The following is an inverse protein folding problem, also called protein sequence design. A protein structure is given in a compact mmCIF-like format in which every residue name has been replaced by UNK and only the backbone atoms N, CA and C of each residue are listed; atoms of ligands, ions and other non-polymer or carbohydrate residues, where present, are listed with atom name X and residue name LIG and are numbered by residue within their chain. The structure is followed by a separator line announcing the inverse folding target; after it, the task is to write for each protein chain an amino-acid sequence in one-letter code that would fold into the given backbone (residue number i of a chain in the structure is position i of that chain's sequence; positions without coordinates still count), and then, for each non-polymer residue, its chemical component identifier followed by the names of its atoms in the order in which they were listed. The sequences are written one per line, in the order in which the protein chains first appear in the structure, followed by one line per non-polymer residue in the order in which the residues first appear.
data_IF_650944243972
#
_entry.id   IF_650944243972
#
_cell.length_a   1.000
_cell.length_b   1.000
_cell.length_c   1.000
_cell.angle_alpha   90.00
_cell.angle_beta   90.00
_cell.angle_gamma   90.00
#
_symmetry.space_group_name_H-M   'P 1'
#
loop_
_entity.id
_entity.type
_entity.pdbx_description
1 polymer ?
#
# COMPACT_ATOMS: atom_id res chain seq x y z
N UNK A 1 39.52 -48.91 -14.61
CA UNK A 1 38.32 -49.14 -14.89
C UNK A 1 38.25 -47.38 -14.43
N UNK A 2 38.26 -46.90 -15.19
CA UNK A 2 38.42 -45.46 -15.04
C UNK A 2 36.65 -44.79 -14.86
N UNK A 3 36.05 -44.22 -13.71
CA UNK A 3 34.77 -44.24 -13.68
C UNK A 3 34.77 -42.40 -14.38
N UNK A 4 34.25 -42.47 -15.51
CA UNK A 4 34.13 -41.09 -15.73
C UNK A 4 32.44 -40.97 -15.68
N UNK A 5 32.61 -39.98 -14.42
CA UNK A 5 31.86 -39.05 -14.26
C UNK A 5 31.64 -38.03 -15.55
N UNK A 6 30.21 -38.29 -15.97
CA UNK A 6 30.09 -37.70 -17.29
C UNK A 6 28.85 -35.87 -16.73
N UNK A 7 29.56 -34.99 -16.61
CA UNK A 7 29.13 -34.09 -17.08
C UNK A 7 28.09 -33.61 -17.95
N UNK A 8 26.78 -33.71 -17.43
CA UNK A 8 25.72 -33.19 -18.84
C UNK A 8 25.79 -32.26 -19.03
N UNK A 9 25.90 -31.97 -20.23
CA UNK A 9 26.61 -30.49 -20.98
C UNK A 9 24.94 -29.44 -20.52
N UNK A 10 24.78 -28.30 -20.34
CA UNK A 10 24.20 -27.21 -20.17
C UNK A 10 23.13 -27.49 -21.06
N UNK A 11 23.78 -28.09 -22.62
CA UNK A 11 22.41 -28.16 -23.66
C UNK A 11 21.94 -29.37 -23.63
N UNK A 12 22.58 -30.34 -23.32
CA UNK A 12 22.06 -31.77 -23.11
C UNK A 12 20.93 -31.99 -22.01
N UNK A 13 21.14 -30.57 -20.42
CA UNK A 13 20.20 -30.60 -19.75
C UNK A 13 18.99 -29.77 -20.35
N UNK A 14 18.55 -28.75 -21.21
CA UNK A 14 18.33 -28.15 -21.44
C UNK A 14 17.28 -28.87 -22.24
N UNK A 15 17.92 -29.90 -23.46
CA UNK A 15 17.09 -30.85 -24.36
C UNK A 15 16.60 -31.35 -23.44
N UNK A 16 16.86 -32.24 -22.28
CA UNK A 16 16.27 -33.33 -21.86
C UNK A 16 15.03 -32.40 -20.76
N UNK A 17 14.91 -31.13 -20.42
CA UNK A 17 14.16 -30.21 -19.79
C UNK A 17 12.78 -30.02 -20.44
N UNK A 18 13.22 -29.57 -21.96
CA UNK A 18 12.44 -29.65 -22.98
C UNK A 18 11.86 -30.90 -23.49
N UNK A 19 12.17 -32.17 -23.53
CA UNK A 19 11.86 -33.47 -23.41
C UNK A 19 10.73 -33.35 -22.76
N UNK A 20 10.96 -33.47 -21.03
CA UNK A 20 10.13 -33.82 -20.08
C UNK A 20 8.82 -32.84 -20.31
N UNK A 21 8.94 -31.64 -20.51
CA UNK A 21 8.19 -30.49 -20.56
C UNK A 21 7.29 -30.73 -21.51
N UNK A 22 7.85 -31.53 -23.03
CA UNK A 22 6.61 -32.04 -24.28
C UNK A 22 5.80 -33.17 -23.76
N UNK A 23 6.48 -33.97 -22.87
CA UNK A 23 6.12 -35.20 -22.53
C UNK A 23 4.86 -34.96 -21.42
N UNK A 24 4.83 -33.94 -20.18
CA UNK A 24 4.20 -33.38 -19.39
C UNK A 24 2.55 -32.51 -20.16
N UNK A 25 3.21 -31.91 -21.38
CA UNK A 25 2.42 -31.13 -21.92
C UNK A 25 1.14 -32.32 -22.35
N UNK A 26 2.08 -33.59 -23.27
CA UNK A 26 1.11 -34.47 -23.52
C UNK A 26 0.18 -35.09 -22.59
N UNK A 27 0.69 -35.44 -21.57
CA UNK A 27 -0.33 -35.98 -20.54
C UNK A 27 -1.26 -35.13 -20.36
N UNK A 28 -1.05 -33.84 -19.93
CA UNK A 28 -2.21 -32.57 -20.04
C UNK A 28 -2.97 -32.75 -20.89
N UNK A 29 -2.91 -32.96 -21.99
CA UNK A 29 -3.82 -32.74 -23.09
C UNK A 29 -4.34 -33.85 -23.32
N UNK A 30 -4.01 -35.03 -23.13
CA UNK A 30 -5.02 -36.32 -23.31
C UNK A 30 -5.61 -36.48 -21.78
N UNK A 31 -5.43 -36.03 -21.23
CA UNK A 31 -6.08 -36.01 -19.57
C UNK A 31 -7.55 -35.25 -19.67
N UNK A 32 -7.42 -34.40 -20.89
CA UNK A 32 -8.82 -33.36 -20.93
C UNK A 32 -8.72 -32.09 -20.14
N UNK A 33 -7.66 -31.63 -19.65
CA UNK A 33 -7.30 -30.65 -19.11
C UNK A 33 -7.67 -30.23 -17.80
N UNK A 34 -7.88 -31.69 -16.66
CA UNK A 34 -8.39 -31.48 -15.62
C UNK A 34 -7.53 -31.59 -14.71
N UNK A 35 -6.46 -31.31 -15.03
CA UNK A 35 -5.46 -31.97 -13.82
C UNK A 35 -5.06 -30.67 -12.89
N UNK A 36 -5.79 -30.09 -12.47
CA UNK A 36 -5.35 -28.94 -11.17
C UNK A 36 -4.42 -29.22 -10.47
N UNK A 37 -3.11 -28.74 -10.43
CA UNK A 37 -2.12 -28.79 -9.72
C UNK A 37 -2.85 -29.16 -7.91
N UNK A 38 -2.49 -30.30 -6.95
CA UNK A 38 -2.66 -30.57 -5.74
C UNK A 38 -1.75 -30.50 -4.39
N UNK A 39 -0.36 -29.28 -5.29
CA UNK A 39 0.09 -28.71 -4.14
C UNK A 39 0.63 -27.74 -4.79
N UNK A 40 1.19 -26.58 -3.70
CA UNK A 40 2.26 -25.57 -4.27
C UNK A 40 3.26 -25.37 -4.65
N UNK A 41 3.73 -26.58 -4.63
CA UNK A 41 4.84 -26.91 -5.52
C UNK A 41 4.78 -27.34 -6.28
N UNK A 42 4.09 -28.45 -6.98
CA UNK A 42 3.48 -28.71 -8.29
C UNK A 42 3.31 -27.52 -8.94
N UNK A 43 2.34 -26.68 -8.54
CA UNK A 43 1.82 -25.10 -8.75
C UNK A 43 2.90 -24.63 -9.68
N UNK A 44 3.90 -24.11 -8.57
CA UNK A 44 5.38 -23.27 -8.95
C UNK A 44 6.12 -24.00 -9.87
N UNK A 45 6.01 -25.36 -9.70
CA UNK A 45 7.20 -26.44 -10.66
C UNK A 45 6.31 -26.34 -12.34
N UNK A 46 4.82 -26.11 -12.52
CA UNK A 46 4.43 -25.66 -13.54
C UNK A 46 4.40 -24.27 -13.73
N UNK A 47 4.71 -23.29 -13.24
CA UNK A 47 5.00 -22.20 -13.21
C UNK A 47 6.16 -21.50 -13.80
N UNK A 48 7.11 -22.20 -13.15
CA UNK A 48 8.46 -22.08 -13.59
C UNK A 48 9.01 -23.16 -14.94
N UNK A 49 8.00 -24.10 -15.55
CA UNK A 49 8.55 -24.60 -16.60
C UNK A 49 7.46 -23.80 -17.64
N UNK A 50 7.00 -23.03 -17.30
CA UNK A 50 5.71 -21.95 -18.00
C UNK A 50 4.60 -23.18 -19.13
N UNK A 51 4.17 -24.28 -17.97
CA UNK A 51 3.26 -25.13 -18.56
C UNK A 51 1.90 -25.02 -17.94
N UNK A 52 1.41 -23.76 -16.66
CA UNK A 52 0.82 -23.28 -15.89
C UNK A 52 -0.29 -23.12 -16.82
N UNK A 53 -0.29 -22.50 -18.18
CA UNK A 53 -1.09 -21.71 -19.28
C UNK A 53 -2.03 -22.75 -19.70
N UNK A 54 -1.69 -23.88 -19.47
CA UNK A 54 -2.27 -25.13 -20.37
C UNK A 54 -3.13 -25.87 -19.06
N UNK A 55 -2.92 -25.51 -18.00
CA UNK A 55 -3.81 -26.35 -16.68
C UNK A 55 -4.77 -25.16 -16.23
N UNK A 56 -4.23 -23.97 -16.20
CA UNK A 56 -5.08 -23.18 -15.05
C UNK A 56 -5.40 -21.90 -15.73
N UNK A 57 -6.76 -21.76 -15.39
CA UNK A 57 -7.72 -20.47 -16.48
C UNK A 57 -7.51 -19.39 -15.74
N UNK A 58 -7.55 -17.99 -16.05
CA UNK A 58 -7.87 -16.81 -15.32
C UNK A 58 -9.16 -17.17 -14.99
N UNK A 59 -8.99 -16.84 -13.74
CA UNK A 59 -10.40 -16.75 -12.53
C UNK A 59 -10.53 -18.19 -12.10
N UNK A 60 -9.63 -19.69 -12.31
CA UNK A 60 -9.16 -20.49 -11.50
C UNK A 60 -9.06 -19.94 -10.44
N UNK A 61 -9.78 -20.77 -8.80
CA UNK A 61 -9.64 -20.57 -7.78
C UNK A 61 -8.61 -21.47 -6.62
N UNK A 62 -8.16 -21.29 -6.05
CA UNK A 62 -6.69 -21.48 -4.83
C UNK A 62 -7.21 -21.59 -3.45
N UNK A 63 -7.33 -22.34 -2.62
CA UNK A 63 -7.60 -22.49 -1.44
C UNK A 63 -5.92 -21.86 -0.78
N UNK A 64 -5.68 -21.51 0.66
CA UNK A 64 -4.69 -21.62 1.00
C UNK A 64 -5.20 -21.61 2.71
N UNK A 65 -4.62 -22.13 3.59
CA UNK A 65 -5.14 -21.92 5.11
C UNK A 65 -4.50 -20.63 5.84
N UNK A 66 -4.95 -19.77 6.55
CA UNK A 66 -4.05 -18.61 7.14
C UNK A 66 -4.69 -18.98 8.93
N UNK A 67 -3.70 -19.36 9.48
CA UNK A 67 -4.45 -19.87 10.69
C UNK A 67 -5.63 -20.74 10.97
N UNK A 68 -6.73 -20.33 11.24
CA UNK A 68 -7.74 -21.30 10.83
C UNK A 68 -9.32 -21.13 9.84
N UNK A 69 -8.14 -19.79 8.95
CA UNK A 69 -8.69 -19.33 7.85
C UNK A 69 -8.92 -19.76 7.05
N UNK A 70 -9.93 -20.65 5.89
CA UNK A 70 -9.40 -20.58 4.83
C UNK A 70 -9.59 -19.22 3.43
N UNK A 71 -8.35 -19.04 2.83
CA UNK A 71 -8.56 -17.89 2.18
C UNK A 71 -8.68 -18.43 0.56
N UNK A 72 -9.69 -18.15 0.07
CA UNK A 72 -9.15 -18.04 -1.88
C UNK A 72 -8.46 -17.16 -2.72
N UNK A 73 -8.39 -17.75 -3.06
CA UNK A 73 -7.65 -16.73 -4.27
C UNK A 73 -7.73 -16.74 -5.87
N UNK A 74 -8.33 -16.01 -6.82
CA UNK A 74 -8.52 -15.78 -7.56
C UNK A 74 -7.00 -15.97 -9.15
N UNK A 75 -6.86 -16.73 -9.93
CA UNK A 75 -5.74 -16.42 -10.69
C UNK A 75 -5.87 -14.96 -11.18
N UNK A 76 -5.81 -14.21 -11.45
CA UNK A 76 -5.74 -12.88 -12.38
C UNK A 76 -4.48 -12.27 -13.31
N UNK A 77 -3.49 -13.58 -13.39
CA UNK A 77 -2.32 -13.57 -14.50
C UNK A 77 -1.73 -14.07 -14.32
N UNK A 78 -1.11 -14.48 -15.63
CA UNK A 78 -0.16 -15.25 -15.69
C UNK A 78 1.08 -14.89 -16.97
N UNK A 79 2.42 -15.36 -16.13
CA UNK A 79 3.51 -14.67 -17.33
C UNK A 79 2.92 -12.71 -17.51
N UNK A 80 2.31 -12.28 -16.44
CA UNK A 80 2.23 -10.75 -16.27
C UNK A 80 3.01 -9.86 -15.96
N UNK A 81 3.32 -10.24 -14.38
CA UNK A 81 4.10 -9.57 -13.71
C UNK A 81 5.80 -10.06 -13.77
N UNK A 82 6.87 -9.45 -13.36
CA UNK A 82 8.18 -9.41 -13.21
C UNK A 82 8.79 -9.69 -11.73
N UNK A 83 9.44 -10.75 -12.01
CA UNK A 83 9.45 -11.09 -10.85
C UNK A 83 10.73 -10.63 -10.26
N UNK A 84 10.97 -10.11 -8.52
CA UNK A 84 12.57 -9.41 -8.36
C UNK A 84 13.82 -10.08 -8.33
N UNK A 85 13.28 -11.30 -8.22
CA UNK A 85 14.63 -12.30 -8.74
C UNK A 85 14.81 -12.48 -10.07
N UNK A 86 16.02 -11.92 -10.94
CA UNK A 86 16.44 -11.68 -12.01
C UNK A 86 16.59 -13.79 -12.57
N UNK A 87 16.47 -14.31 -12.13
CA UNK A 87 16.85 -15.82 -12.13
C UNK A 87 15.41 -16.67 -12.53
N UNK A 88 14.19 -16.21 -12.20
CA UNK A 88 13.25 -16.17 -12.82
C UNK A 88 12.49 -15.24 -13.68
N UNK A 89 11.70 -15.52 -14.81
CA UNK A 89 10.96 -15.34 -15.92
C UNK A 89 9.79 -15.33 -16.07
N UNK A 90 9.15 -15.98 -15.10
CA UNK A 90 7.49 -16.61 -14.96
C UNK A 90 6.94 -16.56 -13.77
N UNK A 91 5.93 -16.24 -14.15
CA UNK A 91 4.85 -15.89 -12.56
C UNK A 91 3.30 -16.38 -12.91
N UNK A 92 2.70 -16.91 -12.03
CA UNK A 92 1.33 -16.47 -11.78
C UNK A 92 0.73 -16.06 -10.57
N UNK A 93 -0.18 -14.98 -11.11
CA UNK A 93 -0.58 -13.80 -10.02
C UNK A 93 -2.22 -14.20 -9.55
N UNK A 94 -1.83 -14.48 -8.12
CA UNK A 94 -3.40 -14.94 -7.57
C UNK A 94 -3.25 -13.44 -7.11
N UNK A 95 -5.00 -13.18 -6.45
CA UNK A 95 -5.51 -12.12 -5.94
C UNK A 95 -6.56 -12.36 -4.78
N UNK A 96 -6.88 -12.43 -3.69
CA UNK A 96 -7.53 -12.64 -2.68
C UNK A 96 -8.98 -12.50 -3.61
N UNK A 97 -9.79 -13.63 -3.49
CA UNK A 97 -11.30 -13.55 -4.05
C UNK A 97 -12.25 -12.47 -3.16
N UNK A 98 -12.19 -13.13 -2.05
CA UNK A 98 -12.86 -11.69 -1.31
C UNK A 98 -11.82 -10.73 -0.48
N UNK A 99 -12.80 -9.96 0.37
CA UNK A 99 -11.88 -8.78 0.75
C UNK A 99 -11.40 -9.73 2.37
N UNK A 100 -9.80 -9.47 2.50
CA UNK A 100 -9.93 -9.73 3.80
C UNK A 100 -10.84 -9.63 4.39
N UNK A 101 -10.84 -10.12 5.86
CA UNK A 101 -12.17 -9.86 7.03
C UNK A 101 -11.90 -9.29 7.74
N UNK A 102 -11.17 -8.44 8.07
CA UNK A 102 -10.94 -7.39 8.63
C UNK A 102 -10.34 -6.18 7.41
N UNK A 103 -11.04 -4.73 7.60
CA UNK A 103 -10.73 -3.85 7.06
C UNK A 103 -9.67 -3.29 7.82
N UNK A 104 -8.65 -2.14 7.15
CA UNK A 104 -7.23 -2.28 7.48
C UNK A 104 -7.57 -0.17 7.12
N UNK A 105 -6.57 0.12 8.22
CA UNK A 105 -5.98 1.53 7.48
C UNK A 105 -5.10 1.33 6.52
N UNK A 106 -5.03 2.55 5.91
CA UNK A 106 -3.75 2.68 4.93
C UNK A 106 -2.78 2.82 5.46
N UNK A 107 -2.82 3.95 6.02
CA UNK A 107 -1.82 5.04 6.82
C UNK A 107 -2.64 5.08 8.21
N UNK A 108 -1.68 5.49 9.15
CA UNK A 108 -2.52 6.67 10.23
C UNK A 108 -2.02 8.08 10.40
N UNK A 109 -3.06 8.56 10.94
CA UNK A 109 -2.81 10.29 10.68
C UNK A 109 -1.23 10.39 10.93
N UNK A 110 -0.71 11.62 10.65
CA UNK A 110 1.30 11.81 11.17
C UNK A 110 0.92 12.70 11.68
N UNK A 111 2.09 12.76 12.92
CA UNK A 111 2.47 13.77 13.73
C UNK A 111 2.28 15.08 13.14
N UNK A 112 2.10 16.22 13.78
CA UNK A 112 2.33 17.32 13.22
C UNK A 112 3.68 18.26 13.10
N UNK A 113 4.14 17.74 14.17
CA UNK A 113 5.88 18.13 14.32
C UNK A 113 6.49 16.73 15.20
N UNK A 114 7.56 17.11 15.39
CA UNK A 114 8.46 16.56 16.54
C UNK A 114 9.45 17.62 17.03
N UNK A 115 9.28 17.32 18.27
CA UNK A 115 10.34 18.44 19.29
C UNK A 115 11.91 18.00 19.14
N UNK A 116 12.57 18.72 18.44
CA UNK A 116 14.00 18.86 18.27
C UNK A 116 14.85 19.28 19.63
N UNK A 117 13.97 19.75 20.66
CA UNK A 117 14.22 20.46 22.12
C UNK A 117 12.79 19.91 22.77
N UNK A 118 13.32 19.18 23.88
CA UNK A 118 12.16 19.16 25.17
C UNK A 118 10.94 20.53 25.12
N UNK A 119 9.97 19.66 24.95
CA UNK A 119 8.60 21.24 25.17
C UNK A 119 8.16 21.12 26.50
N UNK A 120 8.10 21.70 27.76
CA UNK A 120 7.87 21.34 28.54
C UNK A 120 6.25 21.31 28.84
N UNK A 121 5.92 21.06 30.08
CA UNK A 121 4.06 20.71 30.01
C UNK A 121 3.83 22.28 30.35
N UNK A 122 2.60 22.66 29.64
CA UNK A 122 2.32 23.88 29.80
C UNK A 122 1.06 24.45 28.71
N UNK A 123 0.91 25.41 28.34
CA UNK A 123 -0.39 25.83 27.56
C UNK A 123 0.40 26.44 26.52
N UNK A 124 0.18 25.85 25.38
CA UNK A 124 0.64 27.10 24.06
C UNK A 124 -0.27 27.28 23.11
N UNK A 125 -0.66 27.92 22.47
CA UNK A 125 -0.90 28.71 21.23
C UNK A 125 -0.42 28.18 20.00
N UNK A 126 -1.07 27.62 18.92
CA UNK A 126 -0.83 27.96 17.66
C UNK A 126 -1.48 29.23 17.31
N UNK A 127 -0.78 29.45 15.98
CA UNK A 127 -1.28 31.24 14.99
C UNK A 127 -0.89 29.93 13.80
N UNK A 128 -2.62 30.29 13.82
CA UNK A 128 -2.40 29.32 11.74
C UNK A 128 -2.61 30.96 11.36
N UNK A 129 -1.23 30.95 10.55
CA UNK A 129 -1.66 32.40 9.66
C UNK A 129 -2.51 31.83 8.07
N UNK A 130 -3.93 31.42 7.95
CA UNK A 130 -4.49 31.33 6.67
C UNK A 130 -4.96 32.03 5.53
N UNK A 131 -4.39 32.47 4.17
CA UNK A 131 -4.55 33.12 3.48
C UNK A 131 -5.84 32.42 2.53
N UNK A 132 -5.86 30.97 2.89
CA UNK A 132 -6.92 30.45 1.33
C UNK A 132 -8.62 30.44 1.75
N UNK A 133 -8.87 30.32 3.29
CA UNK A 133 -10.39 30.37 3.48
C UNK A 133 -10.68 31.33 4.52
N UNK A 134 -11.90 32.21 4.22
CA UNK A 134 -12.12 33.32 4.59
C UNK A 134 -12.99 32.63 6.03
N UNK A 135 -13.26 31.77 5.97
CA UNK A 135 -14.37 30.86 7.08
C UNK A 135 -13.36 30.31 8.33
N UNK A 136 -12.03 30.22 8.24
CA UNK A 136 -10.90 30.02 8.62
C UNK A 136 -9.84 30.85 9.14
N UNK A 137 -9.91 32.19 8.48
CA UNK A 137 -9.18 32.94 9.14
C UNK A 137 -8.84 33.87 10.31
N UNK A 138 -9.56 33.00 11.39
CA UNK A 138 -9.94 33.48 12.36
C UNK A 138 -9.35 32.58 13.40
N UNK A 139 -8.81 31.51 13.20
CA UNK A 139 -7.73 30.21 14.05
C UNK A 139 -6.52 31.21 14.40
N UNK A 140 -6.62 32.46 14.27
CA UNK A 140 -4.94 33.12 14.85
C UNK A 140 -4.90 32.36 16.55
N UNK A 141 -5.73 31.68 17.19
CA UNK A 141 -5.06 31.34 18.38
C UNK A 141 -6.12 29.94 18.77
N UNK A 142 -5.18 28.84 18.50
CA UNK A 142 -5.96 27.67 19.22
C UNK A 142 -4.90 27.39 20.55
N UNK A 143 -5.84 26.89 21.26
CA UNK A 143 -4.62 26.50 22.65
C UNK A 143 -5.02 25.53 22.79
N UNK A 144 -3.84 24.49 23.35
CA UNK A 144 -3.81 23.36 23.77
C UNK A 144 -2.84 23.62 25.36
N UNK A 145 -3.07 22.44 25.74
CA UNK A 145 -2.22 22.33 27.34
C UNK A 145 -1.66 20.91 27.21
N UNK A 146 -0.30 20.92 27.50
CA UNK A 146 0.46 19.63 27.35
C UNK A 146 0.84 19.86 29.18
N UNK A 147 -0.27 18.55 29.39
CA UNK A 147 0.12 17.74 30.74
C UNK A 147 1.24 17.28 31.25
N UNK A 148 1.75 17.11 30.62
CA UNK A 148 3.73 16.44 30.58
C UNK A 148 4.60 16.97 29.20
N UNK A 149 5.57 17.42 29.79
CA UNK A 149 6.70 17.69 28.40
C UNK A 149 6.51 16.36 27.55
N UNK A 150 6.79 17.00 26.58
CA UNK A 150 7.10 16.36 25.20
C UNK A 150 8.60 16.32 24.72
N UNK A 151 9.66 15.31 25.35
CA UNK A 151 11.14 14.98 25.18
C UNK A 151 11.26 15.77 23.67
N UNK A 152 12.70 15.36 23.72
CA UNK A 152 13.42 15.75 22.44
C UNK A 152 13.33 14.28 21.47
N UNK A 153 12.70 14.68 20.57
CA UNK A 153 12.64 13.73 19.22
C UNK A 153 10.98 13.07 19.67
N UNK A 154 10.20 13.81 20.26
CA UNK A 154 8.74 13.16 20.99
C UNK A 154 7.37 13.82 19.68
N UNK A 155 6.73 13.40 19.21
CA UNK A 155 5.55 14.06 18.61
C UNK A 155 4.92 14.90 19.36
N UNK A 156 4.20 15.89 18.61
CA UNK A 156 3.18 16.50 18.72
C UNK A 156 2.12 16.62 18.32
N UNK A 157 0.79 16.05 18.56
CA UNK A 157 -0.16 16.00 17.57
C UNK A 157 -1.19 17.32 18.17
N UNK A 158 -2.08 17.77 17.22
CA UNK A 158 -2.83 18.89 17.24
C UNK A 158 -4.54 18.18 16.88
N UNK A 159 -5.48 17.78 17.81
CA UNK A 159 -6.66 17.96 17.37
C UNK A 159 -7.53 19.06 16.65
N UNK A 160 -7.44 18.94 15.14
CA UNK A 160 -7.61 19.96 14.31
C UNK A 160 -8.99 19.65 13.83
N UNK A 161 -9.82 20.83 13.67
CA UNK A 161 -10.94 21.01 12.65
C UNK A 161 -11.22 20.53 11.43
N UNK A 162 -11.91 21.27 10.55
CA UNK A 162 -11.95 20.95 9.49
C UNK A 162 -10.41 21.93 8.73
N UNK A 163 -9.93 21.34 7.37
CA UNK A 163 -9.69 22.17 6.38
C UNK A 163 -8.65 23.28 6.98
N UNK A 164 -7.33 23.04 7.40
CA UNK A 164 -6.78 24.75 7.76
C UNK A 164 -5.90 24.41 6.32
N UNK A 165 -5.89 25.72 5.79
CA UNK A 165 -4.55 26.16 4.57
C UNK A 165 -4.17 27.17 5.83
N UNK A 166 -2.72 27.19 6.22
CA UNK A 166 -1.91 27.91 6.97
C UNK A 166 -0.14 28.32 6.22
N UNK A 167 -0.62 28.71 6.16
CA UNK A 167 0.80 30.18 5.66
C UNK A 167 2.09 30.10 6.66
N UNK A 168 1.78 30.33 7.67
CA UNK A 168 2.88 30.33 8.88
C UNK A 168 2.20 29.68 10.10
N UNK A 169 2.54 28.62 10.42
CA UNK A 169 2.32 28.00 11.98
C UNK A 169 3.61 28.31 13.44
N UNK A 170 3.12 28.85 14.18
CA UNK A 170 4.22 29.35 15.38
C UNK A 170 3.14 28.55 16.57
N UNK A 171 3.83 27.79 17.62
CA UNK A 171 3.83 28.06 18.64
C UNK A 171 4.38 28.63 20.05
N UNK A 172 3.66 29.12 20.32
CA UNK A 172 4.20 29.68 21.64
C UNK A 172 3.34 29.30 23.19
N UNK A 173 3.95 29.85 24.05
CA UNK A 173 3.71 30.04 25.36
C UNK A 173 3.20 31.13 25.54
N UNK A 174 1.87 30.77 26.62
CA UNK A 174 1.52 31.84 27.33
C UNK A 174 1.08 31.76 28.83
N UNK A 175 1.10 32.89 29.72
CA UNK A 175 0.81 33.29 30.83
C UNK A 175 -0.42 32.67 31.15
N UNK A 176 -1.25 32.67 30.69
CA UNK A 176 -2.52 31.58 31.17
C UNK A 176 -3.09 31.58 29.62
N UNK A 177 -4.31 30.57 29.68
CA UNK A 177 -5.21 30.54 28.85
C UNK A 177 -5.90 31.45 28.05
N UNK A 178 -6.15 32.41 28.81
CA UNK A 178 -6.93 33.85 28.10
C UNK A 178 -5.96 34.55 27.52
N UNK A 179 -4.28 34.35 27.55
CA UNK A 179 -3.76 35.83 27.04
C UNK A 179 -3.25 35.54 25.57
N UNK A 180 -3.53 36.65 25.14
CA UNK A 180 -3.40 36.74 23.38
C UNK A 180 -1.46 36.91 23.36
N UNK A 181 -1.15 37.69 24.40
CA UNK A 181 0.44 37.47 24.86
C UNK A 181 1.52 36.42 24.25
N UNK A 182 2.22 36.40 23.70
CA UNK A 182 3.22 35.12 23.70
C UNK A 182 4.37 35.51 24.65
N UNK A 183 4.72 34.54 25.94
CA UNK A 183 5.83 34.65 26.54
C UNK A 183 6.97 34.16 25.28
N UNK A 184 6.87 32.87 24.88
CA UNK A 184 8.13 32.46 24.49
C UNK A 184 7.38 31.84 23.26
N UNK A 185 8.67 31.94 22.11
CA UNK A 185 8.08 31.23 20.60
C UNK A 185 9.16 30.02 21.32
N UNK A 186 8.28 28.82 20.97
CA UNK A 186 8.63 27.39 21.08
C UNK A 186 9.17 26.94 19.28
N UNK A 187 10.62 27.06 19.25
CA UNK A 187 11.13 25.96 17.95
C UNK A 187 10.58 24.58 18.04
N UNK A 188 9.39 24.08 16.97
CA UNK A 188 9.13 23.13 16.38
C UNK A 188 9.51 22.85 15.44
N UNK A 189 10.33 21.71 15.03
CA UNK A 189 10.92 21.59 13.43
C UNK A 189 10.25 19.94 13.00
N UNK A 190 9.80 20.55 11.78
CA UNK A 190 9.04 19.48 11.07
C UNK A 190 10.60 18.54 10.59
N UNK A 191 10.23 17.25 10.69
CA UNK A 191 11.61 16.49 11.03
C UNK A 191 11.41 16.20 8.90
N UNK A 192 12.28 15.96 8.44
CA UNK A 192 12.55 15.77 6.76
C UNK A 192 11.71 14.47 6.34
N UNK A 193 11.37 13.91 7.05
CA UNK A 193 10.70 12.18 6.33
C UNK A 193 9.10 12.39 6.54
N UNK A 194 8.61 13.50 6.74
CA UNK A 194 7.46 13.76 6.78
C UNK A 194 7.11 14.75 5.34
N UNK A 195 6.85 13.61 4.21
CA UNK A 195 6.58 13.94 3.00
C UNK A 195 5.87 15.09 2.64
N UNK A 196 6.86 16.06 1.79
CA UNK A 196 6.49 17.37 1.61
C UNK A 196 5.74 18.61 2.77
N UNK A 197 5.62 18.25 3.51
CA UNK A 197 5.70 19.15 5.13
C UNK A 197 6.86 20.05 5.02
N UNK A 198 7.47 20.79 4.00
CA UNK A 198 8.81 21.75 3.92
C UNK A 198 9.19 22.18 5.12
N UNK A 199 10.10 23.21 5.31
CA UNK A 199 10.40 23.50 7.02
C UNK A 199 9.40 25.12 7.04
N UNK A 200 8.58 24.65 8.02
CA UNK A 200 7.54 25.87 8.83
C UNK A 200 8.13 27.12 8.41
N UNK A 201 9.10 27.34 8.40
CA UNK A 201 9.67 29.15 8.14
C UNK A 201 9.69 29.65 7.59
N UNK A 202 9.14 29.13 6.33
CA UNK A 202 9.07 30.31 4.93
C UNK A 202 7.48 30.03 5.00
N UNK A 203 6.42 31.15 4.42
CA UNK A 203 4.95 31.33 3.91
C UNK A 203 4.74 30.76 3.11
N UNK A 204 6.14 30.89 1.70
CA UNK A 204 5.98 30.02 0.85
C UNK A 204 5.59 27.98 0.91
N UNK A 205 6.52 27.80 0.96
CA UNK A 205 6.89 26.29 1.59
C UNK A 205 5.36 25.82 2.24
N UNK A 206 4.82 26.70 3.53
CA UNK A 206 3.27 25.85 3.89
C UNK A 206 2.33 26.06 2.68
N UNK A 207 2.13 27.51 2.07
CA UNK A 207 0.93 27.54 0.84
C UNK A 207 1.02 26.89 -0.04
N UNK A 208 2.32 26.30 -0.06
CA UNK A 208 2.13 25.28 -1.52
C UNK A 208 2.34 23.85 -1.02
N UNK A 209 1.92 23.12 0.17
CA UNK A 209 1.69 22.18 0.77
C UNK A 209 0.88 22.01 1.82
N UNK A 210 -0.61 22.33 1.14
CA UNK A 210 -2.04 22.56 2.03
C UNK A 210 -2.27 20.89 2.17
N UNK A 211 -1.75 20.01 1.23
CA UNK A 211 -1.97 18.35 1.36
C UNK A 211 -0.96 17.82 1.83
N UNK A 212 0.06 18.17 2.68
CA UNK A 212 1.12 18.21 3.57
C UNK A 212 -0.05 18.08 5.30
N UNK A 213 -0.61 18.79 5.26
CA UNK A 213 -1.15 19.48 6.28
C UNK A 213 -2.39 18.06 6.68
N UNK A 214 -2.71 17.96 5.52
CA UNK A 214 -4.51 16.79 5.33
C UNK A 214 -3.54 15.47 5.46
N UNK A 215 -2.52 15.21 5.14
CA UNK A 215 -1.32 13.97 6.33
C UNK A 215 -1.50 13.89 7.66
N UNK A 216 -1.29 14.90 8.44
CA UNK A 216 -1.35 15.38 9.44
C UNK A 216 -2.98 14.96 10.22
N UNK A 217 -3.75 14.85 9.14
CA UNK A 217 -5.26 14.82 9.25
C UNK A 217 -5.87 13.19 8.80
N UNK A 218 -5.08 12.94 7.88
CA UNK A 218 -5.81 11.97 7.24
C UNK A 218 -5.30 10.91 6.64
N UNK A 219 -3.88 10.89 7.62
CA UNK A 219 -2.78 10.09 7.07
C UNK A 219 -1.94 10.41 5.97
N UNK A 220 -0.96 9.41 4.92
CA UNK A 220 -0.68 9.72 3.90
C UNK A 220 -0.79 8.97 2.87
N UNK A 221 -1.05 9.23 1.91
CA UNK A 221 -1.17 8.46 0.35
C UNK A 221 -0.07 7.63 -0.13
N UNK A 222 1.08 7.59 0.62
CA UNK A 222 2.27 7.46 0.05
C UNK A 222 2.60 5.68 0.14
N UNK A 223 2.12 4.94 -0.74
CA UNK A 223 2.31 3.05 -0.63
C UNK A 223 3.80 2.68 -0.45
N UNK A 224 4.54 3.59 -0.55
CA UNK A 224 6.01 2.64 -0.24
C UNK A 224 6.52 2.76 1.07
N UNK A 225 6.38 4.35 1.75
CA UNK A 225 5.91 4.61 3.38
C UNK A 225 5.05 3.46 4.02
N UNK A 226 3.55 3.40 3.65
CA UNK A 226 2.40 2.93 4.41
C UNK A 226 2.49 2.05 5.22
N UNK A 227 1.77 2.04 6.02
CA UNK A 227 1.54 0.95 7.54
C UNK A 227 0.73 0.07 6.44
N UNK A 228 -0.10 -0.17 5.81
CA UNK A 228 -0.78 -0.85 4.77
C UNK A 228 0.10 -2.22 4.33
N UNK A 229 1.40 -1.41 3.67
CA UNK A 229 2.51 -2.18 2.91
C UNK A 229 3.47 -3.18 3.87
N UNK A 230 3.59 -2.17 5.36
CA UNK A 230 4.48 -2.91 6.20
C UNK A 230 3.47 -4.11 6.32
N UNK A 231 1.98 -4.48 6.83
CA UNK A 231 0.93 -5.31 7.33
C UNK A 231 0.76 -6.38 5.79
N UNK A 232 0.76 -5.95 4.91
CA UNK A 232 0.78 -6.97 3.44
C UNK A 232 2.47 -7.63 3.54
N UNK A 233 3.97 -7.08 4.08
CA UNK A 233 4.72 -7.80 3.74
C UNK A 233 5.32 -8.22 5.48
N UNK A 234 4.49 -8.74 6.07
CA UNK A 234 5.20 -8.98 7.82
C UNK A 234 4.51 -10.16 7.86
N UNK A 235 5.33 -11.10 8.51
CA UNK A 235 5.09 -12.67 9.03
C UNK A 235 5.37 -12.30 10.69
N UNK A 236 4.63 -10.96 11.47
CA UNK A 236 5.14 -11.21 12.77
C UNK A 236 3.92 -11.06 13.42
N UNK A 237 3.79 -11.73 14.84
CA UNK A 237 2.69 -11.23 15.45
C UNK A 237 2.32 -9.79 15.90
N UNK A 238 1.25 -9.65 16.25
CA UNK A 238 0.63 -8.30 16.50
C UNK A 238 1.51 -7.30 17.57
N UNK A 239 1.65 -6.09 17.61
CA UNK A 239 2.57 -5.60 18.58
C UNK A 239 3.68 -5.05 17.66
N UNK A 240 4.48 -5.87 16.49
CA UNK A 240 5.88 -6.04 16.16
C UNK A 240 5.32 -5.61 14.75
N UNK A 241 4.85 -5.69 13.89
CA UNK A 241 4.12 -5.27 12.79
C UNK A 241 4.71 -4.00 12.09
N UNK A 242 4.52 -3.21 12.47
CA UNK A 242 4.70 -1.91 12.28
C UNK A 242 5.98 -1.30 12.84
N UNK A 243 6.54 -0.27 12.05
CA UNK A 243 7.28 0.57 12.52
C UNK A 243 7.29 1.97 11.95
N UNK A 244 7.82 2.90 12.68
CA UNK A 244 7.62 4.37 12.17
C UNK A 244 8.60 4.20 10.60
N UNK A 245 8.30 4.69 9.87
CA UNK A 245 9.50 5.08 8.39
C UNK A 245 9.73 6.54 8.27
N UNK A 246 8.55 7.40 8.69
CA UNK A 246 9.58 8.72 9.28
C UNK A 246 9.02 9.38 10.64
N UNK A 247 9.96 10.49 10.95
CA UNK A 247 9.59 10.98 12.25
C UNK A 247 8.12 11.46 12.63
N UNK A 248 7.38 11.29 11.77
CA UNK A 248 5.94 11.87 11.58
C UNK A 248 5.03 10.78 11.52
N UNK A 249 5.48 9.51 11.22
CA UNK A 249 4.70 8.61 11.16
C UNK A 249 4.19 8.05 12.89
N UNK A 250 3.03 7.95 12.79
CA UNK A 250 1.75 7.26 14.02
C UNK A 250 1.68 5.76 14.17
N UNK A 251 1.58 4.98 14.76
CA UNK A 251 0.68 3.91 14.70
C UNK A 251 -0.57 3.59 14.44
N UNK A 252 -0.69 2.60 13.35
CA UNK A 252 -2.16 3.01 12.77
C UNK A 252 -3.09 1.96 14.02
N UNK A 253 -4.64 2.19 14.15
CA UNK A 253 -5.36 1.61 15.08
C UNK A 253 -4.94 0.14 15.18
N UNK A 254 -4.16 -0.14 14.08
CA UNK A 254 -4.41 -1.91 13.96
C UNK A 254 -3.29 -2.40 14.16
N UNK A 255 -2.31 -1.36 14.77
CA UNK A 255 -0.81 -2.02 14.95
C UNK A 255 -0.14 -2.78 16.50
N UNK A 256 -1.38 -2.91 17.38
CA UNK A 256 -1.16 -3.66 18.80
C UNK A 256 -2.28 -4.60 18.89
N UNK A 257 -3.07 -5.10 17.53
CA UNK A 257 -3.87 -6.07 17.60
C UNK A 257 -3.94 -6.71 16.74
N UNK A 258 -3.05 -6.50 14.95
CA UNK A 258 -3.63 -7.00 14.02
C UNK A 258 -2.03 -8.20 13.84
N UNK A 259 -1.90 -9.47 13.29
CA UNK A 259 -1.06 -9.82 13.42
C UNK A 259 -0.45 -9.57 11.67
N UNK A 260 0.18 -9.25 11.15
CA UNK A 260 0.78 -9.45 10.10
C UNK A 260 1.05 -10.43 8.87
N UNK A 261 0.09 -9.90 7.66
CA UNK A 261 -0.49 -10.25 6.63
C UNK A 261 -0.09 -12.12 6.71
N UNK A 262 0.68 -12.20 6.62
CA UNK A 262 1.52 -13.47 5.96
C UNK A 262 1.91 -14.52 7.27
N UNK A 263 1.47 -13.65 8.47
CA UNK A 263 1.14 -14.31 9.92
C UNK A 263 0.31 -15.23 9.99
N UNK A 264 1.26 -16.78 9.84
CA UNK A 264 -0.09 -18.33 10.58
C UNK A 264 -0.60 -18.50 9.17
N UNK A 265 -0.25 -17.92 7.84
CA UNK A 265 -0.13 -18.92 6.43
C UNK A 265 0.25 -19.65 6.69
N UNK A 266 -0.33 -20.83 5.83
CA UNK A 266 0.57 -22.22 5.51
C UNK A 266 2.07 -21.96 4.46
N UNK A 267 2.90 -22.75 4.98
CA UNK A 267 4.15 -22.67 4.97
C UNK A 267 4.25 -23.33 3.70
N UNK A 268 3.99 -24.00 2.97
CA UNK A 268 4.12 -24.68 1.48
C UNK A 268 3.63 -23.12 0.25
N UNK A 269 2.81 -22.69 1.22
CA UNK A 269 2.28 -21.53 0.09
C UNK A 269 3.16 -20.71 0.25
N UNK A 270 3.70 -20.25 1.15
CA UNK A 270 4.91 -18.97 1.39
C UNK A 270 6.07 -19.71 1.13
N UNK A 271 6.39 -20.82 0.71
CA UNK A 271 7.60 -20.95 -0.05
C UNK A 271 7.59 -20.75 -1.72
N UNK A 272 6.75 -21.04 -1.76
CA UNK A 272 6.41 -20.48 -3.49
C UNK A 272 6.13 -19.03 -3.71
N UNK A 273 5.76 -18.26 -3.54
CA UNK A 273 5.48 -17.00 -3.27
C UNK A 273 6.87 -16.23 -3.57
N UNK A 274 7.16 -15.38 -4.61
CA UNK A 274 8.67 -14.68 -4.62
C UNK A 274 7.82 -13.30 -4.57
N UNK A 275 8.75 -12.64 -4.70
CA UNK A 275 8.80 -11.07 -4.25
C UNK A 275 8.98 -10.48 -5.93
N UNK A 276 7.21 -9.51 -6.30
CA UNK A 276 7.09 -8.77 -7.49
C UNK A 276 7.82 -7.46 -7.61
N UNK A 277 8.36 -7.12 -8.62
CA UNK A 277 8.65 -5.80 -8.82
C UNK A 277 7.40 -4.74 -9.00
N UNK A 278 7.35 -3.81 -8.51
CA UNK A 278 5.99 -3.07 -8.87
C UNK A 278 6.52 -1.44 -8.69
N UNK A 279 5.54 -1.12 -9.46
CA UNK A 279 5.54 0.24 -9.38
C UNK A 279 4.32 1.06 -9.13
N UNK A 280 5.05 2.48 -8.57
CA UNK A 280 3.71 3.17 -7.80
C UNK A 280 3.93 4.54 -8.03
N UNK A 281 2.75 5.41 -8.52
CA UNK A 281 3.02 6.49 -8.44
C UNK A 281 3.05 7.49 -7.06
N UNK A 282 3.48 8.54 -7.02
CA UNK A 282 3.33 9.47 -6.39
C UNK A 282 2.34 10.32 -6.18
N UNK A 283 2.13 11.04 -5.69
CA UNK A 283 0.95 12.12 -5.38
C UNK A 283 1.91 13.67 -6.42
N UNK A 284 1.06 14.41 -6.83
CA UNK A 284 2.03 15.94 -7.43
C UNK A 284 2.25 16.95 -6.78
N UNK A 285 1.48 16.44 -5.46
CA UNK A 285 1.09 17.99 -4.44
C UNK A 285 1.69 17.95 -3.63
N UNK A 286 2.47 16.85 -2.85
CA UNK A 286 3.18 16.91 -1.86
C UNK A 286 4.82 15.41 -1.45
N UNK A 287 4.67 14.97 -2.75
CA UNK A 287 5.67 13.66 -3.24
C UNK A 287 5.96 14.36 -4.29
N UNK A 288 5.77 15.29 -5.30
CA UNK A 288 6.87 15.52 -5.89
C UNK A 288 6.23 15.13 -7.64
N UNK A 289 5.00 14.17 -7.61
CA UNK A 289 4.70 13.65 -8.33
C UNK A 289 6.02 12.37 -9.03
N UNK A 290 6.17 11.61 -10.42
CA UNK A 290 6.83 10.65 -10.81
C UNK A 290 6.43 9.42 -9.94
N UNK A 291 7.16 7.96 -9.69
CA UNK A 291 6.98 6.85 -9.34
C UNK A 291 8.09 6.31 -8.43
N UNK A 292 7.69 5.23 -7.22
CA UNK A 292 8.76 4.45 -6.77
C UNK A 292 8.50 3.09 -7.16
N UNK A 293 9.68 2.25 -6.76
CA UNK A 293 10.06 1.27 -7.50
C UNK A 293 10.30 0.31 -6.04
N UNK A 294 9.98 -0.74 -5.57
CA UNK A 294 9.80 -1.35 -4.98
C UNK A 294 9.56 -3.22 -5.44
N UNK A 295 10.26 -3.95 -3.97
CA UNK A 295 9.72 -5.62 -4.90
C UNK A 295 9.16 -5.89 -3.35
N UNK A 296 8.13 -6.32 -3.26
CA UNK A 296 7.06 -7.14 -2.54
C UNK A 296 6.20 -8.34 -2.79
N UNK A 297 6.20 -9.44 -1.69
CA UNK A 297 5.47 -10.80 -1.86
C UNK A 297 4.57 -10.17 -1.77
N UNK A 298 3.32 -9.68 -1.35
CA UNK A 298 1.93 -8.90 -0.95
C UNK A 298 1.76 -7.62 -1.67
N UNK A 299 0.90 -7.14 -2.14
CA UNK A 299 1.18 -5.88 -2.75
C UNK A 299 -0.89 -5.63 -2.89
N UNK A 300 -0.97 -4.54 -2.94
CA UNK A 300 -2.34 -3.93 -3.84
C UNK A 300 -1.76 -4.07 -5.05
N UNK A 301 -3.75 -3.63 -5.84
CA UNK A 301 -3.35 -3.77 -7.21
C UNK A 301 -3.37 -2.28 -7.20
N UNK A 302 -2.49 -1.81 -8.45
CA UNK A 302 -3.16 -0.79 -8.85
C UNK A 302 -3.91 0.14 -9.24
N UNK A 303 -4.46 0.97 -9.65
CA UNK A 303 -5.81 1.82 -10.40
C UNK A 303 -6.09 0.94 -11.83
N UNK A 304 -4.45 1.00 -12.51
CA UNK A 304 -4.34 0.26 -14.36
C UNK A 304 -4.36 -0.99 -13.94
N UNK A 305 -4.01 -1.57 -12.98
CA UNK A 305 -4.07 -3.08 -13.22
C UNK A 305 -5.37 -3.62 -12.82
N UNK A 306 -6.35 -2.79 -12.57
CA UNK A 306 -7.77 -3.22 -12.60
C UNK A 306 -8.35 -2.74 -13.32
N UNK A 307 -7.72 -2.18 -14.85
CA UNK A 307 -8.37 -1.43 -15.93
C UNK A 307 -8.85 -0.12 -15.80
N UNK A 308 -8.77 0.92 -15.14
CA UNK A 308 -8.99 1.95 -14.85
C UNK A 308 -8.35 3.28 -15.75
N UNK A 309 -7.37 3.08 -16.14
CA UNK A 309 -6.22 3.88 -16.57
C UNK A 309 -5.02 4.69 -15.66
N UNK A 310 -4.10 5.35 -16.11
CA UNK A 310 -3.14 6.11 -15.30
C UNK A 310 -4.26 7.13 -14.17
N UNK A 311 -3.28 7.24 -13.17
CA UNK A 311 -3.22 7.76 -12.16
C UNK A 311 -2.40 9.41 -12.54
N UNK A 312 -1.23 9.04 -12.52
CA UNK A 312 -0.43 10.18 -12.86
C UNK A 312 0.33 10.60 -14.38
N UNK A 313 0.25 11.53 -14.86
CA UNK A 313 0.30 11.10 -16.04
C UNK A 313 1.51 10.83 -16.34
N UNK A 314 2.12 9.86 -17.48
CA UNK A 314 3.31 9.24 -17.87
C UNK A 314 3.73 8.27 -16.64
N UNK A 315 2.99 7.79 -15.82
CA UNK A 315 3.77 6.93 -14.81
C UNK A 315 2.79 5.57 -15.39
N UNK A 316 3.18 4.28 -15.22
CA UNK A 316 2.93 3.18 -15.93
C UNK A 316 2.74 1.73 -14.44
N UNK A 317 1.32 2.05 -13.88
CA UNK A 317 1.85 1.10 -12.53
C UNK A 317 0.99 -0.22 -12.84
N UNK A 318 1.54 -0.70 -13.49
CA UNK A 318 1.44 -2.12 -14.24
C UNK A 318 0.38 -1.92 -15.43
N UNK A 319 0.51 -3.30 -16.00
CA UNK A 319 -0.81 -3.50 -17.03
C UNK A 319 -1.88 -3.80 -16.15
N UNK A 320 -2.99 -3.98 -17.24
CA UNK A 320 -4.22 -4.49 -16.60
C UNK A 320 -4.48 -5.96 -16.82
N UNK A 321 -4.79 -6.53 -15.62
CA UNK A 321 -4.25 -7.92 -15.56
C UNK A 321 -6.19 -8.53 -16.51
N UNK A 322 -5.90 -9.78 -17.04
CA UNK A 322 -6.43 -10.51 -17.85
C UNK A 322 -8.42 -10.65 -17.08
N UNK A 323 -7.88 -10.63 -15.52
CA UNK A 323 -9.00 -10.89 -14.97
C UNK A 323 -10.09 -9.43 -15.46
N UNK A 324 -9.32 -8.59 -15.30
CA UNK A 324 -10.50 -7.12 -15.72
C UNK A 324 -11.04 -7.16 -16.99
N UNK A 325 -10.58 -7.69 -18.25
CA UNK A 325 -10.81 -7.70 -19.28
C UNK A 325 -12.16 -7.16 -20.09
N UNK A 326 -13.19 -6.94 -18.61
CA UNK A 326 -14.55 -6.70 -19.42
C UNK A 326 -14.69 -5.26 -19.70
N UNK A 327 -13.22 -4.57 -19.66
CA UNK A 327 -13.08 -3.13 -19.80
C UNK A 327 -12.07 -2.67 -20.66
N UNK A 328 -12.61 -2.11 -21.70
CA UNK A 328 -11.49 -2.68 -23.06
C UNK A 328 -10.85 -0.95 -23.24
N UNK A 329 -11.40 0.09 -22.23
CA UNK A 329 -10.73 1.53 -22.52
C UNK A 329 -10.16 1.88 -20.81
N UNK A 330 -8.99 2.28 -21.10
CA UNK A 330 -7.99 2.54 -20.00
C UNK A 330 -8.46 3.89 -19.89
N UNK A 331 -8.34 4.65 -20.97
CA UNK A 331 -8.47 6.00 -20.86
C UNK A 331 -10.34 6.55 -19.99
N UNK A 332 -11.05 5.42 -20.14
CA UNK A 332 -12.13 5.77 -19.40
C UNK A 332 -12.20 6.05 -17.80
N UNK A 333 -11.97 7.31 -17.43
CA UNK A 333 -11.74 7.86 -15.80
C UNK A 333 -12.75 6.98 -15.10
N UNK A 334 -13.11 5.77 -14.76
CA UNK A 334 -13.34 4.98 -13.83
C UNK A 334 -14.62 5.42 -13.49
N UNK A 335 -15.47 5.38 -14.36
CA UNK A 335 -17.35 5.01 -14.43
C UNK A 335 -17.76 3.80 -14.85
N UNK A 336 -16.86 3.01 -15.11
CA UNK A 336 -17.57 1.51 -15.63
C UNK A 336 -17.40 0.68 -14.76
N UNK A 337 -18.76 0.22 -13.96
CA UNK A 337 -18.67 -0.78 -13.14
C UNK A 337 -18.59 -2.54 -14.01
N UNK A 338 -16.99 -2.90 -13.47
CA UNK A 338 -16.29 -4.21 -13.81
C UNK A 338 -16.69 -5.05 -12.92
N UNK A 339 -17.84 -6.19 -13.26
CA UNK A 339 -18.42 -6.84 -11.74
C UNK A 339 -17.01 -7.85 -11.25
N UNK A 340 -15.60 -8.12 -12.00
CA UNK A 340 -14.79 -9.04 -10.97
C UNK A 340 -14.11 -7.66 -10.46
N UNK A 341 -14.31 -6.66 -10.42
CA UNK A 341 -14.14 -5.33 -9.44
C UNK A 341 -14.92 -5.48 -8.21
N UNK A 342 -15.98 -5.95 -7.92
CA UNK A 342 -16.71 -5.80 -6.91
C UNK A 342 -16.17 -7.12 -5.58
N UNK A 343 -15.55 -7.00 -4.94
CA UNK A 343 -14.91 -7.60 -3.86
C UNK A 343 -15.84 -7.42 -2.51
N UNK A 344 -16.06 -8.50 -1.98
CA UNK A 344 -17.31 -8.76 -0.75
C UNK A 344 -16.61 -9.27 0.50
N UNK A 345 -16.90 -8.65 1.82
CA UNK A 345 -16.52 -8.62 3.16
C UNK A 345 -17.65 -9.14 4.25
N UNK A 346 -17.93 -10.21 4.30
CA UNK A 346 -18.99 -10.89 5.47
C UNK A 346 -20.25 -11.00 4.14
N UNK A 347 -20.05 -11.36 2.93
CA UNK A 347 -21.22 -11.16 2.03
C UNK A 347 -21.46 -10.13 1.41
N UNK A 348 -21.35 -9.31 1.48
CA UNK A 348 -21.49 -7.98 1.68
C UNK A 348 -20.31 -6.89 0.63
N UNK A 349 -20.63 -6.80 -0.33
CA UNK A 349 -20.02 -5.84 -1.25
C UNK A 349 -19.80 -4.17 -0.71
N UNK A 350 -17.79 -4.19 -0.27
CA UNK A 350 -17.24 -3.07 -0.01
C UNK A 350 -16.82 -2.56 -0.73
N UNK A 351 -16.09 -1.57 -0.25
CA UNK A 351 -14.75 -0.76 -0.56
C UNK A 351 -13.41 -1.65 -0.43
N UNK A 352 -12.34 -1.28 -1.56
CA UNK A 352 -11.24 -1.81 -1.13
C UNK A 352 -10.19 -0.88 -1.90
N UNK A 353 -8.51 -0.96 -1.19
CA UNK A 353 -7.78 -0.51 -1.60
C UNK A 353 -7.17 -1.12 -2.68
N UNK A 354 -7.02 -0.38 -3.69
CA UNK A 354 -5.55 0.03 -4.32
C UNK A 354 -4.34 0.90 -3.73
N UNK A 355 -3.04 0.80 -4.49
CA UNK A 355 -1.60 1.19 -4.30
C UNK A 355 -1.88 2.40 -4.82
N UNK A 356 -2.31 3.07 -5.96
CA UNK A 356 -2.23 4.28 -6.46
C UNK A 356 -3.11 5.29 -5.45
N UNK A 357 -1.91 6.44 -5.44
CA UNK A 357 -2.52 7.69 -4.64
C UNK A 357 -3.80 8.31 -5.50
N UNK A 358 -4.14 9.09 -4.95
CA UNK A 358 -4.78 10.52 -5.49
C UNK A 358 -4.11 11.65 -6.10
N UNK A 359 -3.71 11.47 -7.36
CA UNK A 359 -2.62 12.32 -7.69
C UNK A 359 -2.96 13.92 -7.07
N UNK A 360 -3.58 14.20 -7.04
CA UNK A 360 -3.98 15.76 -6.21
C UNK A 360 -4.39 15.78 -5.13
N UNK A 361 -4.05 15.16 -3.45
CA UNK A 361 -4.40 15.19 -2.75
C UNK A 361 -3.01 14.24 -2.22
N UNK A 362 -2.76 14.77 -1.30
CA UNK A 362 -1.51 13.82 -0.04
C UNK A 362 -2.28 12.82 0.78
N UNK A 363 -3.33 12.79 1.02
CA UNK A 363 -3.87 11.80 1.75
C UNK A 363 -5.08 10.73 1.16
N UNK A 364 -5.34 11.06 0.11
CA UNK A 364 -6.57 10.24 -0.51
C UNK A 364 -5.87 8.93 -1.07
N UNK A 365 -6.04 8.20 -1.18
CA UNK A 365 -5.48 6.90 -2.05
C UNK A 365 -6.94 6.57 -2.57
N UNK A 366 -6.64 5.61 -4.06
CA UNK A 366 -7.82 5.07 -5.00
C UNK A 366 -8.28 3.98 -3.81
N UNK A 367 -9.44 3.77 -3.58
CA UNK A 367 -10.19 2.49 -4.10
C UNK A 367 -11.30 2.39 -4.51
N UNK A 368 -12.04 1.03 -4.95
CA UNK A 368 -12.55 0.55 -5.86
C UNK A 368 -14.03 0.20 -4.82
N UNK A 369 -14.97 0.98 -5.25
CA UNK A 369 -16.27 1.23 -4.98
C UNK A 369 -17.14 -0.49 -4.72
N UNK A 370 -18.32 -0.35 -3.85
CA UNK A 370 -18.90 -1.29 -4.10
C UNK A 370 -19.55 -2.16 -5.13
N UNK A 371 -19.65 -1.04 -6.20
CA UNK A 371 -20.42 -1.24 -7.46
C UNK A 371 -19.08 -1.26 -8.27
N UNK A 372 -17.97 -1.40 -7.96
CA UNK A 372 -16.83 -1.78 -9.17
C UNK A 372 -16.31 -0.53 -9.82
N UNK A 373 -16.82 0.69 -9.88
CA UNK A 373 -16.09 1.72 -9.79
C UNK A 373 -14.61 2.29 -9.05
N UNK A 374 -14.29 3.15 -9.77
CA UNK A 374 -13.25 3.76 -9.02
C UNK A 374 -13.70 4.98 -7.83
N UNK A 375 -12.86 4.72 -6.70
CA UNK A 375 -12.92 6.25 -5.80
C UNK A 375 -11.72 5.94 -5.18
N UNK A 376 -11.88 6.83 -3.95
CA UNK A 376 -11.04 7.07 -3.23
C UNK A 376 -11.45 7.51 -1.65
N UNK A 377 -10.20 7.21 -0.78
CA UNK A 377 -10.52 7.30 0.58
C UNK A 377 -10.06 7.78 0.96
N UNK A 378 -9.66 8.62 2.26
CA UNK A 378 -8.99 8.85 3.38
C UNK A 378 -7.66 7.61 3.69
N UNK A 379 -6.58 8.08 4.15
CA UNK A 379 -5.84 6.87 4.19
C UNK A 379 -5.87 6.27 5.39
N UNK A 380 -6.53 7.10 6.73
CA UNK A 380 -6.29 6.62 7.77
C UNK A 380 -8.07 6.26 8.01
N UNK A 381 -8.77 5.95 6.88
CA UNK A 381 -10.30 5.34 7.07
C UNK A 381 -9.62 3.79 6.84
N UNK A 382 -10.75 2.63 7.88
CA UNK A 382 -10.42 1.15 7.69
C UNK A 382 -11.04 0.95 6.58
N UNK A 383 -10.32 0.47 5.19
CA UNK A 383 -11.28 0.03 4.19
C UNK A 383 -10.92 -0.89 3.61
N UNK A 384 -11.74 -2.08 3.07
CA UNK A 384 -11.15 -3.50 3.10
C UNK A 384 -9.67 -3.76 1.80
N UNK A 385 -9.28 -4.89 2.31
CA UNK A 385 -8.47 -5.32 2.06
C UNK A 385 -8.41 -6.33 0.54
N UNK A 386 -7.77 -6.44 -0.62
CA UNK A 386 -7.71 -7.79 -1.61
C UNK A 386 -6.11 -7.75 -2.34
N UNK A 387 -5.24 -8.31 -1.36
CA UNK A 387 -4.19 -8.24 -1.83
C UNK A 387 -3.75 -8.87 -3.08
N UNK A 388 -2.52 -9.00 -4.10
CA UNK A 388 -2.05 -10.19 -5.03
C UNK A 388 -0.90 -10.02 -4.20
N UNK A 389 -0.33 -11.60 -4.65
CA UNK A 389 1.09 -12.13 -4.83
C UNK A 389 1.43 -13.00 -5.64
N UNK A 390 2.66 -13.25 -6.46
CA UNK A 390 3.40 -13.89 -7.70
C UNK A 390 3.92 -15.09 -6.85
N UNK A 391 3.23 -16.64 -7.34
CA UNK A 391 3.88 -17.60 -7.69
C UNK A 391 4.94 -17.93 -8.60
N UNK A 392 5.95 -18.25 -8.25
CA UNK A 392 7.48 -18.18 -8.98
C UNK A 392 8.45 -18.85 -8.92
#
# INVERSE_FOLDING_TARGET
MSNQFGFVSEETYAEKMDTQNRFLAAIVENQGGNLKPTSWANTQALVRSNLIDKIVGIADQFTMQRSSANLVWDVIGKNHDTPADPQYDKSMTLQLHDQFPTAMQFDAPEAFYYCETELPAGTYHFVIDSTYDSTYNNYSSYQFTLTQAVPAGGQLTFPWGSNVNASTIKVNSFASATSTTPIEQVAVTQGTGGQGLGTLTTAGDFANNLNSIQRVRYGSNNYKESAIRQWLNSDKAKGNVWTPQTKFDRPPSWAATADGFMYGMDADFLAVIGKTHIIVARNTVCDGGGYDEMDDYFFLLSRREVYMGNEVSGVIEGEPYPYYSDYSDLSAAGTGADSNRIKYRGGTAQYWWNRTPYAGSGSHVRSVHPTGAMNYSSAYISVGVAPACNII
#
